data_IF_566607124584
#
_entry.id   IF_566607124584
#
_cell.length_a   1.000
_cell.length_b   1.000
_cell.length_c   1.000
_cell.angle_alpha   90.00
_cell.angle_beta   90.00
_cell.angle_gamma   90.00
#
_symmetry.space_group_name_H-M   'P 1'
#
loop_
_entity.id
_entity.type
_entity.pdbx_description
1 polymer ?
#
# COMPACT_ATOMS: atom_id res chain seq x y z
N UNK A 1 -34.42 -31.71 0.11
CA UNK A 1 -33.19 -31.40 0.91
C UNK A 1 -31.95 -31.93 0.50
N UNK A 2 -32.08 -33.30 -0.39
CA UNK A 2 -31.04 -34.21 -0.05
C UNK A 2 -30.19 -33.71 -1.71
N UNK A 3 -30.95 -33.06 -2.52
CA UNK A 3 -30.24 -32.83 -4.14
C UNK A 3 -29.33 -31.36 -3.86
N UNK A 4 -29.57 -30.41 -2.78
CA UNK A 4 -28.86 -29.24 -2.78
C UNK A 4 -27.67 -29.58 -2.18
N UNK A 5 -27.38 -30.60 -1.27
CA UNK A 5 -26.05 -31.01 -0.70
C UNK A 5 -25.03 -31.58 -1.22
N UNK A 6 -25.91 -32.44 -2.45
CA UNK A 6 -24.49 -32.83 -3.64
C UNK A 6 -23.98 -32.18 -4.43
N UNK A 7 -24.98 -31.32 -4.93
CA UNK A 7 -24.11 -30.08 -5.79
C UNK A 7 -23.10 -29.34 -5.00
N UNK A 8 -23.16 -28.98 -3.92
CA UNK A 8 -21.88 -28.28 -3.66
C UNK A 8 -20.71 -29.19 -2.60
N UNK A 9 -20.92 -30.55 -2.76
CA UNK A 9 -19.88 -31.56 -2.20
C UNK A 9 -18.98 -31.69 -3.82
N UNK A 10 -20.18 -31.60 -5.14
CA UNK A 10 -19.54 -31.79 -6.41
C UNK A 10 -18.45 -30.50 -7.09
N UNK A 11 -19.06 -29.50 -6.22
CA UNK A 11 -18.30 -28.16 -6.83
C UNK A 11 -17.17 -28.11 -6.02
N UNK A 12 -17.21 -28.42 -4.94
CA UNK A 12 -15.70 -28.66 -4.22
C UNK A 12 -14.79 -29.23 -4.34
N UNK A 13 -15.07 -30.60 -4.82
CA UNK A 13 -14.42 -31.55 -5.49
C UNK A 13 -13.77 -31.32 -6.74
N UNK A 14 -14.14 -29.95 -7.53
CA UNK A 14 -14.17 -30.24 -8.87
C UNK A 14 -13.22 -28.71 -8.52
N UNK A 15 -13.45 -27.97 -7.17
CA UNK A 15 -12.10 -27.15 -7.06
C UNK A 15 -10.80 -27.56 -6.63
N UNK A 16 -10.97 -28.85 -5.67
CA UNK A 16 -9.58 -29.43 -5.14
C UNK A 16 -9.21 -30.08 -6.68
N UNK A 17 -9.15 -30.00 -7.77
CA UNK A 17 -8.54 -30.95 -8.77
C UNK A 17 -8.13 -30.24 -10.01
N UNK A 18 -8.62 -28.67 -9.39
CA UNK A 18 -7.69 -27.48 -10.27
C UNK A 18 -6.49 -26.93 -10.13
N UNK A 19 -5.84 -27.12 -8.98
CA UNK A 19 -5.47 -26.19 -8.20
C UNK A 19 -3.80 -27.52 -8.35
N UNK A 20 -3.56 -28.86 -8.88
CA UNK A 20 -2.43 -29.68 -9.26
C UNK A 20 -1.81 -28.78 -10.81
N UNK A 21 -2.63 -28.53 -11.53
CA UNK A 21 -2.32 -27.95 -12.75
C UNK A 21 -1.71 -26.70 -13.03
N UNK A 22 -2.31 -25.74 -11.62
CA UNK A 22 -1.72 -24.31 -11.78
C UNK A 22 0.01 -24.55 -11.33
N UNK A 23 -0.30 -25.00 -10.16
CA UNK A 23 1.61 -25.12 -9.72
C UNK A 23 2.23 -26.09 -10.41
N UNK A 24 1.51 -27.09 -11.68
CA UNK A 24 2.67 -27.64 -12.38
C UNK A 24 3.40 -26.79 -13.63
N UNK A 25 2.40 -25.55 -14.26
CA UNK A 25 2.73 -24.72 -15.07
C UNK A 25 3.50 -23.75 -14.69
N UNK A 26 3.14 -23.49 -12.73
CA UNK A 26 4.15 -22.51 -12.39
C UNK A 26 6.05 -22.61 -12.55
N UNK A 27 5.57 -24.51 -12.20
CA UNK A 27 7.10 -24.35 -12.05
C UNK A 27 7.50 -25.14 -13.34
N UNK A 28 7.13 -25.41 -14.31
CA UNK A 28 7.50 -25.79 -15.69
C UNK A 28 8.09 -23.84 -16.33
N UNK A 29 7.43 -23.16 -15.79
CA UNK A 29 7.97 -21.82 -15.83
C UNK A 29 9.42 -21.06 -15.65
N UNK A 30 9.10 -21.61 -14.34
CA UNK A 30 10.86 -21.20 -13.69
C UNK A 30 11.68 -22.25 -14.09
N UNK A 31 11.39 -23.43 -14.07
CA UNK A 31 12.37 -24.51 -14.69
C UNK A 31 12.48 -24.09 -16.40
N UNK A 32 12.10 -23.29 -16.80
CA UNK A 32 12.25 -22.75 -18.43
C UNK A 32 13.49 -21.77 -18.43
N UNK A 33 12.96 -20.33 -17.28
CA UNK A 33 13.68 -19.56 -17.16
C UNK A 33 15.12 -19.71 -16.34
N UNK A 34 15.35 -20.41 -16.11
CA UNK A 34 16.48 -21.09 -14.81
C UNK A 34 17.54 -21.89 -15.52
N UNK A 35 17.15 -22.75 -17.15
CA UNK A 35 18.00 -23.42 -17.60
C UNK A 35 17.84 -22.54 -19.04
N UNK A 36 17.52 -21.60 -19.46
CA UNK A 36 17.51 -21.05 -20.79
C UNK A 36 18.88 -20.47 -21.18
N UNK A 37 19.47 -20.70 -22.04
CA UNK A 37 20.95 -20.89 -22.05
C UNK A 37 20.91 -19.11 -22.46
N UNK A 38 22.07 -18.45 -21.97
CA UNK A 38 22.29 -17.02 -22.09
C UNK A 38 22.20 -16.48 -23.62
N UNK A 39 21.18 -15.76 -23.78
CA UNK A 39 21.18 -15.52 -25.24
C UNK A 39 22.00 -14.37 -25.60
N UNK A 40 22.72 -13.70 -26.42
CA UNK A 40 23.94 -12.46 -26.54
C UNK A 40 23.64 -11.43 -26.48
N UNK A 41 24.21 -10.85 -25.22
CA UNK A 41 23.24 -9.37 -25.20
C UNK A 41 24.13 -8.74 -26.54
N UNK A 42 22.52 -8.13 -27.32
CA UNK A 42 22.86 -7.62 -28.48
C UNK A 42 21.43 -6.71 -29.62
N UNK A 43 20.89 -7.94 -29.98
CA UNK A 43 19.90 -7.89 -30.75
C UNK A 43 18.57 -7.44 -29.94
N UNK A 44 17.96 -7.73 -28.96
CA UNK A 44 16.69 -7.96 -28.44
C UNK A 44 16.21 -6.66 -27.95
N UNK A 45 17.24 -5.64 -27.69
CA UNK A 45 16.89 -4.50 -27.16
C UNK A 45 16.71 -3.21 -28.23
N UNK A 46 16.67 -3.40 -29.26
CA UNK A 46 16.38 -2.56 -30.43
C UNK A 46 15.01 -3.21 -30.62
N UNK A 47 14.65 -3.88 -30.82
CA UNK A 47 13.21 -4.32 -31.49
C UNK A 47 12.07 -4.20 -30.42
N UNK A 48 12.82 -4.04 -29.09
CA UNK A 48 11.97 -4.06 -27.85
C UNK A 48 11.76 -2.41 -27.59
N UNK A 49 12.72 -1.62 -27.47
CA UNK A 49 12.88 0.20 -27.94
C UNK A 49 11.45 0.31 -29.25
N UNK A 50 11.82 -0.31 -30.36
CA UNK A 50 10.98 0.31 -31.63
C UNK A 50 9.50 -0.25 -31.28
N UNK A 51 9.30 -1.30 -30.79
CA UNK A 51 7.69 -1.53 -30.27
C UNK A 51 7.03 -0.64 -29.57
N UNK A 52 8.08 -0.11 -28.26
CA UNK A 52 7.42 0.59 -27.38
C UNK A 52 7.01 2.20 -28.43
N UNK A 53 7.96 2.67 -28.98
CA UNK A 53 8.01 3.99 -29.62
C UNK A 53 6.45 3.22 -30.82
N UNK A 54 5.90 2.73 -31.28
CA UNK A 54 4.89 2.46 -31.94
C UNK A 54 3.88 2.09 -31.22
N UNK A 55 3.87 1.66 -30.08
CA UNK A 55 2.76 1.48 -29.01
C UNK A 55 2.76 3.17 -28.16
N UNK A 56 3.28 3.85 -28.88
CA UNK A 56 2.51 5.47 -28.11
C UNK A 56 2.08 6.57 -29.46
N UNK A 57 1.21 5.60 -30.25
CA UNK A 57 0.27 6.81 -30.79
C UNK A 57 -0.69 6.89 -30.07
N UNK A 58 -0.61 8.45 -30.10
CA UNK A 58 -1.60 9.40 -29.27
C UNK A 58 -2.95 8.69 -29.58
N UNK A 59 -3.66 8.10 -28.56
CA UNK A 59 -5.38 7.28 -28.40
C UNK A 59 -5.72 8.97 -27.67
N UNK A 60 -6.83 9.91 -28.21
CA UNK A 60 -7.26 11.01 -27.49
C UNK A 60 -8.61 10.29 -26.56
N UNK A 61 -8.95 10.35 -25.59
CA UNK A 61 -10.10 10.13 -24.49
C UNK A 61 -9.58 10.63 -22.83
N UNK A 62 -10.57 10.83 -22.51
CA UNK A 62 -11.37 12.26 -22.21
C UNK A 62 -11.08 12.39 -20.98
N UNK A 63 -11.52 14.08 -20.70
CA UNK A 63 -11.47 15.00 -19.71
C UNK A 63 -11.81 14.05 -18.42
N UNK A 64 -11.04 13.78 -17.11
CA UNK A 64 -11.36 13.36 -16.18
C UNK A 64 -10.97 15.06 -14.99
N UNK A 65 -11.95 14.70 -14.60
CA UNK A 65 -12.26 16.47 -13.48
C UNK A 65 -11.08 16.61 -12.54
N UNK A 66 -10.26 17.55 -12.33
CA UNK A 66 -9.95 17.82 -10.98
C UNK A 66 -10.12 18.47 -10.00
N UNK A 67 -10.44 17.43 -9.61
CA UNK A 67 -10.44 17.80 -8.17
C UNK A 67 -9.24 18.25 -7.12
N UNK A 68 -8.60 18.76 -6.99
CA UNK A 68 -7.61 19.69 -6.10
C UNK A 68 -8.71 19.59 -4.83
N UNK A 69 -7.98 18.84 -3.84
CA UNK A 69 -8.26 19.37 -2.31
C UNK A 69 -6.50 19.66 -1.60
N UNK A 70 -6.87 20.86 -1.65
CA UNK A 70 -6.31 22.37 -0.65
C UNK A 70 -5.57 21.09 0.16
N UNK A 71 -4.30 20.79 0.07
CA UNK A 71 -3.14 20.39 1.07
C UNK A 71 -2.87 21.58 2.03
N UNK A 72 -3.11 20.80 3.37
CA UNK A 72 -3.10 21.31 4.66
C UNK A 72 -2.41 20.56 5.90
N UNK A 73 -1.59 19.80 5.88
CA UNK A 73 -0.91 19.04 6.56
C UNK A 73 -0.53 19.69 7.58
N UNK A 74 -1.32 19.14 9.52
CA UNK A 74 -0.98 19.96 10.48
C UNK A 74 -0.35 18.56 11.43
N UNK A 75 0.83 19.13 12.09
CA UNK A 75 1.65 18.48 12.61
C UNK A 75 1.01 18.57 14.12
N UNK A 76 0.13 16.95 14.73
CA UNK A 76 -0.11 17.00 15.91
C UNK A 76 1.30 16.77 17.14
N UNK A 77 0.34 17.43 18.26
CA UNK A 77 1.41 17.17 19.42
C UNK A 77 2.04 16.25 20.00
N UNK A 78 3.32 16.16 20.70
CA UNK A 78 4.09 15.16 20.97
C UNK A 78 3.53 14.15 22.18
N UNK A 79 3.60 12.79 21.85
CA UNK A 79 3.33 11.76 22.22
C UNK A 79 4.40 11.48 23.06
N UNK A 80 4.79 11.21 24.45
CA UNK A 80 6.01 10.72 24.72
C UNK A 80 5.62 9.72 25.51
N UNK A 81 6.56 8.76 24.54
CA UNK A 81 6.84 7.44 24.92
C UNK A 81 8.61 7.22 24.73
N UNK A 82 9.16 5.95 25.27
CA UNK A 82 10.80 6.11 25.58
C UNK A 82 11.23 4.57 25.89
N UNK A 83 10.31 3.96 25.20
CA UNK A 83 10.91 2.44 24.75
C UNK A 83 10.51 2.28 23.37
N UNK A 84 11.20 1.26 22.55
CA UNK A 84 10.81 0.92 21.48
C UNK A 84 9.70 -0.41 21.34
N UNK A 85 9.40 -0.83 22.59
CA UNK A 85 8.36 -1.55 23.17
C UNK A 85 6.84 -0.81 23.09
N UNK A 86 7.00 0.06 23.36
CA UNK A 86 6.02 0.74 23.83
C UNK A 86 5.84 1.35 22.29
N UNK A 87 6.31 1.95 21.49
CA UNK A 87 6.39 2.32 20.32
C UNK A 87 5.70 1.41 19.39
N UNK A 88 6.33 -0.13 19.30
CA UNK A 88 6.01 -0.78 18.65
C UNK A 88 4.50 -1.38 18.96
N UNK A 89 3.64 -0.98 20.10
CA UNK A 89 2.23 -1.66 20.58
C UNK A 89 1.74 0.02 20.34
N UNK A 90 2.55 0.64 20.35
CA UNK A 90 1.32 2.01 19.87
C UNK A 90 1.01 1.78 18.27
N UNK A 91 1.97 1.15 17.96
CA UNK A 91 1.86 0.92 16.35
C UNK A 91 0.92 -0.08 16.09
N UNK A 92 0.84 -0.91 16.65
CA UNK A 92 -0.58 -2.45 16.86
C UNK A 92 -1.58 -1.84 17.29
N UNK A 93 -1.93 -0.46 17.94
CA UNK A 93 -3.29 -0.10 18.61
C UNK A 93 -3.53 0.48 17.59
N UNK A 94 -2.84 1.39 16.90
CA UNK A 94 -3.56 2.22 15.53
C UNK A 94 -4.31 1.31 14.69
N UNK A 95 -3.32 0.24 14.08
CA UNK A 95 -4.00 -0.77 12.80
C UNK A 95 -4.87 -1.99 13.59
N UNK A 96 -4.97 -1.46 14.80
CA UNK A 96 -6.73 -2.32 15.98
C UNK A 96 -7.43 -1.07 15.39
N UNK A 97 -7.35 -0.09 15.92
CA UNK A 97 -8.57 1.51 15.95
C UNK A 97 -8.76 1.62 14.49
N UNK A 98 -7.89 1.25 13.17
CA UNK A 98 -8.51 1.40 11.79
C UNK A 98 -9.17 0.49 11.15
N UNK A 99 -8.54 -1.32 11.62
CA UNK A 99 -9.60 -2.60 11.60
C UNK A 99 -11.09 -1.81 12.29
N UNK A 100 -11.02 -2.28 13.77
CA UNK A 100 -12.37 -1.67 14.40
C UNK A 100 -13.36 -0.93 13.45
N UNK A 101 -12.50 0.16 12.86
CA UNK A 101 -13.60 1.13 12.06
C UNK A 101 -13.94 1.03 11.24
N UNK A 102 -13.12 -0.09 10.23
CA UNK A 102 -13.39 -0.78 8.99
C UNK A 102 -15.00 -1.61 9.42
N UNK A 103 -14.12 -2.50 10.30
CA UNK A 103 -15.95 -3.64 10.42
C UNK A 103 -16.96 -2.55 11.20
N UNK A 104 -17.04 -1.61 12.35
CA UNK A 104 -17.82 -1.10 12.69
C UNK A 104 -18.59 -0.17 11.15
N UNK A 105 -18.01 0.40 9.98
CA UNK A 105 -18.33 1.09 8.83
C UNK A 105 -19.47 0.05 7.79
N UNK A 106 -18.88 -1.49 8.33
CA UNK A 106 -19.28 -2.17 7.22
C UNK A 106 -20.44 -3.34 7.88
N UNK A 107 -20.64 -3.06 9.34
CA UNK A 107 -21.35 -3.65 9.90
C UNK A 107 -22.50 -2.63 10.74
N UNK A 108 -23.20 -3.26 11.91
CA UNK A 108 -23.98 -2.45 12.92
C UNK A 108 -22.93 -2.41 14.40
N UNK A 109 -21.69 -2.31 13.90
CA UNK A 109 -21.01 -2.23 15.13
C UNK A 109 -20.83 -0.81 15.68
N UNK A 110 -21.03 -0.81 16.95
CA UNK A 110 -20.13 0.76 17.46
C UNK A 110 -19.19 1.36 16.38
N UNK A 111 -18.90 2.33 16.64
CA UNK A 111 -17.73 3.14 16.08
C UNK A 111 -17.00 3.31 17.38
N UNK A 112 -15.47 2.54 17.11
CA UNK A 112 -14.23 2.73 18.11
C UNK A 112 -13.91 3.71 18.15
N UNK A 113 -13.20 4.11 19.65
CA UNK A 113 -12.51 5.89 20.29
C UNK A 113 -11.53 5.96 18.72
N UNK A 114 -11.37 6.39 18.52
CA UNK A 114 -10.30 6.87 17.31
C UNK A 114 -9.02 8.45 18.05
N UNK A 115 -9.20 9.13 19.04
CA UNK A 115 -8.84 9.53 19.49
C UNK A 115 -7.09 8.89 20.10
N UNK A 116 -6.95 7.80 19.46
CA UNK A 116 -5.68 7.62 19.99
C UNK A 116 -4.73 7.60 18.46
N UNK A 117 -5.53 8.18 17.53
CA UNK A 117 -5.27 8.27 15.88
C UNK A 117 -4.44 9.63 16.21
N UNK A 118 -3.68 9.86 15.08
CA UNK A 118 -3.77 11.84 14.54
C UNK A 118 -4.99 12.26 13.84
N UNK A 119 -5.33 13.35 13.27
CA UNK A 119 -5.85 14.02 12.77
C UNK A 119 -5.94 13.74 11.48
N UNK A 120 -5.09 13.57 10.61
CA UNK A 120 -4.74 12.59 9.60
C UNK A 120 -5.21 11.20 9.29
N UNK A 121 -4.42 10.89 9.94
CA UNK A 121 -4.95 9.31 10.30
C UNK A 121 -6.36 8.91 10.77
N UNK A 122 -7.42 10.05 11.28
CA UNK A 122 -8.62 10.05 11.35
C UNK A 122 -9.47 10.37 9.84
N UNK A 123 -8.95 11.37 9.33
CA UNK A 123 -9.52 11.67 8.24
C UNK A 123 -8.87 10.62 7.13
N UNK A 124 -7.93 10.49 6.80
CA UNK A 124 -7.72 9.05 5.70
C UNK A 124 -9.04 8.16 6.02
N UNK A 125 -9.19 7.73 7.54
CA UNK A 125 -9.79 6.56 7.88
C UNK A 125 -11.06 6.92 6.87
N UNK A 126 -11.63 7.85 8.04
CA UNK A 126 -13.30 8.41 7.44
C UNK A 126 -13.52 8.59 5.68
N UNK A 127 -12.13 8.88 4.80
CA UNK A 127 -12.52 9.01 3.65
C UNK A 127 -12.42 7.55 2.90
N UNK A 128 -12.13 6.79 3.21
CA UNK A 128 -12.23 5.44 2.87
C UNK A 128 -13.42 5.02 2.51
N UNK A 129 -13.98 4.61 0.97
CA UNK A 129 -14.80 3.83 0.29
C UNK A 129 -15.32 2.14 1.41
N UNK A 130 -15.94 2.00 1.00
CA UNK A 130 -16.63 0.54 1.51
C UNK A 130 -15.92 -0.55 1.61
N UNK A 131 -15.13 -0.28 -0.43
CA UNK A 131 -14.77 -1.67 -0.56
C UNK A 131 -12.79 -1.49 -0.31
N UNK A 132 -12.18 -0.17 0.39
CA UNK A 132 -10.95 -0.26 0.58
C UNK A 132 -11.44 -0.36 2.18
N UNK A 133 -12.28 -0.41 2.52
CA UNK A 133 -12.45 -0.72 4.44
C UNK A 133 -12.66 -2.07 4.36
N UNK A 134 -13.15 -3.33 3.26
CA UNK A 134 -13.28 -4.55 3.02
C UNK A 134 -11.54 -4.98 3.31
N UNK A 135 -10.97 -4.21 2.19
CA UNK A 135 -9.85 -4.49 1.99
C UNK A 135 -8.66 -4.42 3.18
N UNK A 136 -8.84 -3.15 4.32
CA UNK A 136 -8.38 -3.10 4.87
C UNK A 136 -8.24 -4.46 5.91
N UNK A 137 -9.52 -4.99 6.05
CA UNK A 137 -10.09 -6.60 6.70
C UNK A 137 -9.05 -7.60 6.62
N UNK A 138 -8.38 -7.94 5.23
CA UNK A 138 -7.92 -8.58 4.55
C UNK A 138 -6.12 -8.94 5.47
N UNK A 139 -5.99 -7.51 5.88
CA UNK A 139 -4.53 -7.44 6.50
C UNK A 139 -4.51 -7.50 8.25
N UNK A 140 -2.83 -7.82 8.53
CA UNK A 140 -3.21 -7.86 9.92
C UNK A 140 -2.99 -6.46 10.83
N UNK A 141 -3.05 -5.83 11.53
CA UNK A 141 -3.28 -4.64 12.21
C UNK A 141 -1.39 -4.75 12.19
N UNK A 142 -0.37 -5.06 12.04
CA UNK A 142 0.47 -4.58 11.79
C UNK A 142 0.77 -4.44 10.49
N UNK A 143 0.39 -5.05 9.83
CA UNK A 143 0.75 -4.57 8.52
C UNK A 143 -0.28 -3.29 8.01
N UNK A 144 -1.73 -3.04 8.14
CA UNK A 144 -2.68 -1.98 8.48
C UNK A 144 -1.58 -0.53 9.01
N UNK A 145 -1.06 -0.53 10.10
CA UNK A 145 -0.31 0.75 10.69
C UNK A 145 0.97 0.72 9.75
N UNK A 146 1.17 -0.38 9.71
CA UNK A 146 2.28 -0.19 8.36
C UNK A 146 2.43 0.88 6.99
N UNK A 147 1.17 0.20 6.48
CA UNK A 147 0.15 1.20 5.57
C UNK A 147 0.10 2.10 6.38
N UNK A 148 0.11 2.72 7.04
CA UNK A 148 -0.86 4.38 7.95
C UNK A 148 0.55 4.87 8.08
N UNK A 149 1.97 4.68 8.18
CA UNK A 149 3.04 5.11 8.52
C UNK A 149 3.80 5.20 7.47
N UNK A 150 3.05 4.85 6.68
CA UNK A 150 4.15 4.79 4.71
C UNK A 150 5.28 3.69 5.12
N UNK A 151 5.38 3.23 6.05
CA UNK A 151 6.65 2.01 5.68
C UNK A 151 6.53 0.97 5.16
N UNK A 152 5.00 0.02 5.16
CA UNK A 152 4.71 -0.81 3.85
C UNK A 152 3.35 -0.33 3.39
N UNK A 153 3.36 0.30 2.20
CA UNK A 153 2.07 0.57 1.39
C UNK A 153 1.27 -1.07 0.95
N UNK A 154 -0.12 -0.69 1.39
CA UNK A 154 -0.78 -2.08 0.27
C UNK A 154 -1.49 -1.37 -0.54
N UNK A 155 -1.24 -2.35 -1.44
CA UNK A 155 -1.74 -2.27 -2.77
C UNK A 155 -3.56 -2.19 -3.08
N UNK A 156 -3.73 -0.95 -3.79
CA UNK A 156 -5.22 -0.37 -4.15
C UNK A 156 -5.74 0.09 -2.67
N UNK A 157 -5.03 0.25 -1.27
CA UNK A 157 -5.33 1.61 -0.52
C UNK A 157 -4.85 2.85 -1.32
N UNK A 158 -5.29 3.99 -0.89
CA UNK A 158 -4.92 5.28 -0.67
C UNK A 158 -3.95 5.40 0.07
N UNK A 159 -2.52 6.41 -0.15
CA UNK A 159 -1.63 6.52 0.50
C UNK A 159 -2.20 7.40 2.01
N UNK A 160 -2.31 6.86 3.16
CA UNK A 160 -2.17 7.32 4.66
C UNK A 160 -1.19 8.55 4.67
N UNK A 161 -1.22 10.06 4.37
CA UNK A 161 -0.37 10.81 4.38
C UNK A 161 -0.03 11.11 6.01
N UNK A 162 0.83 9.62 7.03
CA UNK A 162 0.78 9.74 8.13
C UNK A 162 2.10 9.82 8.61
N UNK A 163 2.27 10.42 9.23
CA UNK A 163 3.33 10.61 10.56
C UNK A 163 3.14 11.20 11.86
N UNK A 164 3.31 10.45 12.88
CA UNK A 164 2.91 9.94 14.03
C UNK A 164 4.21 11.37 14.67
N UNK A 165 4.02 12.39 15.55
CA UNK A 165 5.08 13.02 16.31
C UNK A 165 6.59 12.49 16.91
N UNK A 166 5.50 10.90 17.42
CA UNK A 166 6.64 10.10 18.06
C UNK A 166 7.49 8.81 17.26
N UNK A 167 7.09 9.47 15.84
CA UNK A 167 7.91 7.85 15.43
C UNK A 167 8.95 8.98 14.63
N UNK A 168 10.31 8.55 15.10
CA UNK A 168 11.36 8.98 14.38
C UNK A 168 11.40 9.50 12.74
N UNK A 169 12.18 10.16 12.58
CA UNK A 169 11.96 10.76 11.15
C UNK A 169 12.75 9.55 10.17
N UNK A 170 12.35 9.43 9.01
CA UNK A 170 13.45 8.59 8.16
C UNK A 170 14.52 9.60 7.66
N UNK A 171 15.27 9.80 7.84
CA UNK A 171 16.65 9.80 7.61
C UNK A 171 17.05 9.18 5.99
N UNK A 172 16.91 10.34 4.88
CA UNK A 172 17.30 9.56 3.67
C UNK A 172 18.87 9.71 3.38
N UNK A 173 18.95 8.46 3.38
CA UNK A 173 21.24 9.25 2.95
C UNK A 173 21.20 9.66 1.32
N UNK A 174 22.03 10.28 1.57
CA UNK A 174 22.12 10.70 0.05
C UNK A 174 23.22 10.18 -0.98
N UNK A 175 22.34 9.51 -1.60
CA UNK A 175 22.39 8.21 -2.65
C UNK A 175 22.52 9.31 -3.96
N UNK A 176 23.62 9.00 -4.59
CA UNK A 176 23.94 10.09 -5.72
C UNK A 176 22.88 9.28 -7.19
N UNK A 177 21.88 10.22 -7.49
CA UNK A 177 20.63 9.57 -8.67
C UNK A 177 19.44 9.24 -7.92
N UNK A 178 19.63 9.12 -6.49
CA UNK A 178 18.59 8.56 -5.49
C UNK A 178 17.09 9.90 -6.28
N UNK A 179 15.83 9.52 -6.96
CA UNK A 179 15.02 10.83 -7.61
C UNK A 179 14.14 10.94 -6.31
N UNK A 180 14.24 9.64 -5.11
CA UNK A 180 13.26 10.13 -3.81
C UNK A 180 14.25 11.01 -2.56
N UNK A 181 15.71 10.87 -2.92
CA UNK A 181 16.64 11.71 -1.66
C UNK A 181 16.33 13.41 -2.67
N UNK A 182 16.22 13.37 -4.01
CA UNK A 182 16.52 15.09 -4.29
C UNK A 182 14.59 15.68 -4.30
N UNK A 183 13.86 14.82 -4.67
CA UNK A 183 12.06 15.26 -4.48
C UNK A 183 12.29 15.90 -3.09
N UNK A 184 12.32 14.89 -2.24
CA UNK A 184 12.05 14.99 -0.70
C UNK A 184 12.96 16.32 -0.12
N UNK A 185 14.23 16.34 -0.68
CA UNK A 185 14.74 17.47 -0.41
C UNK A 185 14.57 18.80 -0.74
N UNK A 186 14.22 18.56 -2.28
CA UNK A 186 13.68 19.92 -2.50
C UNK A 186 12.33 20.50 -2.15
N UNK A 187 11.49 19.86 -1.82
CA UNK A 187 9.79 19.69 -1.05
C UNK A 187 10.28 20.05 0.68
N UNK A 188 11.38 19.27 1.29
CA UNK A 188 11.68 19.78 2.36
C UNK A 188 12.01 21.55 2.36
N UNK A 189 12.93 21.83 1.25
CA UNK A 189 13.60 23.28 1.04
C UNK A 189 12.38 24.40 0.34
N UNK A 190 11.05 23.95 0.14
CA UNK A 190 9.87 24.91 -0.05
C UNK A 190 8.96 24.42 1.13
N UNK A 191 8.84 23.33 1.90
CA UNK A 191 7.64 23.58 2.83
C UNK A 191 8.19 22.16 3.59
N UNK A 192 8.38 22.08 4.87
CA UNK A 192 8.89 21.26 5.17
C UNK A 192 7.49 20.39 6.02
N UNK A 193 6.35 21.06 5.79
CA UNK A 193 5.20 20.33 6.19
C UNK A 193 4.60 19.15 5.05
N UNK A 194 5.11 19.05 4.08
CA UNK A 194 4.90 18.34 2.61
C UNK A 194 5.37 17.21 2.84
N UNK A 195 6.65 16.86 3.28
CA UNK A 195 6.75 15.96 3.16
C UNK A 195 7.47 15.49 4.85
N UNK A 196 5.99 15.11 5.59
CA UNK A 196 6.12 15.24 7.16
C UNK A 196 6.85 13.73 7.63
N UNK A 197 8.14 13.94 8.66
CA UNK A 197 9.14 12.69 9.08
C UNK A 197 10.17 12.43 7.89
N UNK A 198 10.09 12.94 6.85
CA UNK A 198 11.28 13.01 6.08
C UNK A 198 12.67 13.91 6.57
N UNK A 199 13.85 13.66 6.64
CA UNK A 199 15.06 14.30 6.85
C UNK A 199 15.96 13.65 6.00
N UNK A 200 16.55 14.77 5.18
CA UNK A 200 17.99 13.92 4.50
C UNK A 200 19.31 14.68 5.36
N UNK A 201 19.98 13.31 5.28
CA UNK A 201 21.46 13.41 6.16
C UNK A 201 21.99 14.74 5.75
N UNK A 202 22.76 15.19 6.40
CA UNK A 202 23.63 16.26 6.26
C UNK A 202 24.83 16.27 5.72
#
# INVERSE_FOLDING_TARGET
>A
MRRSFARYLALAIAAMLAVPKAVWDGTRWVLRAAFAPPTPQGMEIEDAMDAVRAAAAPTSSPAADTVQAEDTVRVAAPFVSRTPSETEEALIAWGRTARAYATSRLSSEPEPDMRALDESAEGWLRGLSDEECRRLLDFSCRRVSDHMTGSHLIQGLPRCLVRPAWMTAIELASVDGDELYESVKADLARDPSSVPGYRVAA
#
